data_IF_581307271651
#
_entry.id   IF_581307271651
#
_cell.length_a   1.000
_cell.length_b   1.000
_cell.length_c   1.000
_cell.angle_alpha   90.00
_cell.angle_beta   90.00
_cell.angle_gamma   90.00
#
_symmetry.space_group_name_H-M   'P 1'
#
loop_
_entity.id
_entity.type
_entity.pdbx_description
1 polymer ?
#
# COMPACT_ATOMS: atom_id res chain seq x y z
N UNK A 1 9.92 15.44 21.24
CA UNK A 1 9.20 16.80 20.17
C UNK A 1 7.92 16.56 19.70
N UNK A 2 6.87 17.75 20.08
CA UNK A 2 5.55 16.84 19.28
C UNK A 2 5.20 17.50 18.38
N UNK A 3 4.83 16.75 17.37
CA UNK A 3 4.68 16.83 15.83
C UNK A 3 3.79 18.13 15.79
N UNK A 4 4.51 18.94 14.99
CA UNK A 4 3.23 20.18 14.40
C UNK A 4 1.78 19.70 13.82
N UNK A 5 0.72 20.44 14.03
CA UNK A 5 -0.56 20.01 13.42
C UNK A 5 -0.31 19.55 11.96
N UNK A 6 0.33 20.47 11.47
CA UNK A 6 0.53 20.13 9.72
C UNK A 6 1.02 19.16 9.34
N UNK A 7 2.12 18.87 10.06
CA UNK A 7 3.32 17.42 9.88
C UNK A 7 2.22 16.03 10.15
N UNK A 8 1.02 16.29 11.09
CA UNK A 8 0.03 15.24 11.80
C UNK A 8 -1.00 15.35 10.29
N UNK A 9 -1.26 15.97 10.33
CA UNK A 9 -2.16 15.64 8.83
C UNK A 9 -1.50 15.31 7.37
N UNK A 10 -0.14 15.73 7.06
CA UNK A 10 0.62 15.08 6.29
C UNK A 10 0.63 13.78 6.66
N UNK A 11 1.03 12.95 7.84
CA UNK A 11 1.19 11.86 8.01
C UNK A 11 -0.07 11.29 7.65
N UNK A 12 -0.98 11.60 7.86
CA UNK A 12 -2.53 11.06 8.00
C UNK A 12 -2.88 10.87 6.57
N UNK A 13 -2.49 11.83 5.76
CA UNK A 13 -2.63 12.29 4.12
C UNK A 13 -1.70 11.01 3.53
N UNK A 14 -0.75 11.07 3.89
CA UNK A 14 0.33 9.82 3.59
C UNK A 14 -0.02 8.76 4.04
N UNK A 15 -0.61 8.25 4.83
CA UNK A 15 -1.02 6.72 5.70
C UNK A 15 -2.37 6.40 4.16
N UNK A 16 -3.47 7.56 4.20
CA UNK A 16 -4.38 7.24 3.75
C UNK A 16 -3.86 6.71 1.97
N UNK A 17 -2.92 7.55 1.57
CA UNK A 17 -2.30 7.02 -0.07
C UNK A 17 -1.57 5.68 0.40
N UNK A 18 -0.91 5.34 1.72
CA UNK A 18 -0.67 3.65 1.99
C UNK A 18 -0.94 2.97 1.81
N UNK A 19 -2.68 2.88 1.77
CA UNK A 19 -3.33 1.70 2.27
C UNK A 19 -4.07 2.03 0.82
N UNK A 20 -4.39 2.95 -0.31
CA UNK A 20 -4.39 2.63 -1.51
C UNK A 20 -3.60 2.31 -2.56
N UNK A 21 -2.33 2.49 -2.10
CA UNK A 21 -1.26 1.80 -2.88
C UNK A 21 -1.26 0.64 -2.72
N UNK A 22 -0.94 0.61 -1.49
CA UNK A 22 -1.13 -1.08 -0.94
C UNK A 22 -2.21 -2.14 -1.44
N UNK A 23 -3.65 -1.63 -1.69
CA UNK A 23 -4.06 -2.92 -2.37
C UNK A 23 -3.79 -2.47 -3.69
N UNK A 24 -3.21 -1.79 -4.50
CA UNK A 24 -2.43 -1.86 -5.96
C UNK A 24 -1.71 -2.75 -5.91
N UNK A 25 -0.65 -3.04 -4.92
CA UNK A 25 0.38 -3.86 -4.56
C UNK A 25 0.02 -4.90 -4.12
N UNK A 26 -1.04 -5.57 -3.27
CA UNK A 26 -1.57 -6.82 -2.99
C UNK A 26 -2.52 -7.20 -4.54
N UNK A 27 -2.78 -6.52 -4.87
CA UNK A 27 -3.76 -7.11 -5.85
C UNK A 27 -2.79 -7.50 -7.45
N UNK A 28 -1.77 -6.73 -7.48
CA UNK A 28 -0.77 -7.35 -7.95
C UNK A 28 -0.04 -8.17 -7.77
N UNK A 29 0.36 -8.52 -6.44
CA UNK A 29 0.75 -9.54 -6.10
C UNK A 29 0.12 -10.98 -6.06
N UNK A 30 -0.92 -10.81 -6.05
CA UNK A 30 -1.91 -11.91 -6.23
C UNK A 30 -1.85 -12.42 -7.44
N UNK A 31 -2.09 -11.73 -8.17
CA UNK A 31 -2.04 -12.22 -10.09
C UNK A 31 -0.27 -12.59 -10.01
N UNK A 32 0.68 -12.22 -9.58
CA UNK A 32 2.11 -13.03 -10.03
C UNK A 32 2.40 -13.82 -9.03
N UNK A 33 1.39 -14.24 -7.91
CA UNK A 33 1.21 -15.67 -7.19
C UNK A 33 1.02 -16.73 -7.92
N UNK A 34 2.23 -17.71 -8.07
CA UNK A 34 2.04 -19.58 -8.67
C UNK A 34 1.35 -20.24 -7.38
N UNK A 35 2.26 -20.02 -6.13
CA UNK A 35 1.82 -20.53 -4.95
C UNK A 35 0.36 -20.19 -4.29
N UNK A 36 -0.77 -21.31 -4.20
CA UNK A 36 -2.12 -20.93 -3.37
C UNK A 36 -1.61 -20.79 -1.91
N UNK A 37 -1.32 -21.16 -0.97
CA UNK A 37 -0.66 -20.37 0.01
C UNK A 37 0.21 -19.01 0.44
N UNK A 38 0.60 -18.54 -0.56
CA UNK A 38 0.79 -17.53 -0.72
C UNK A 38 -0.20 -16.20 -1.31
N UNK A 39 -0.49 -17.08 -1.94
CA UNK A 39 -1.73 -16.39 -2.37
C UNK A 39 -3.03 -15.78 -1.47
N UNK A 40 -3.22 -17.18 -0.75
CA UNK A 40 -4.37 -16.37 0.20
C UNK A 40 -3.84 -16.09 1.32
N UNK A 41 -2.18 -16.30 1.99
CA UNK A 41 -2.12 -15.01 2.51
C UNK A 41 -2.08 -13.51 2.02
N UNK A 42 -1.55 -13.00 0.86
CA UNK A 42 -1.58 -12.00 0.60
C UNK A 42 -2.80 -11.39 -0.27
N UNK A 43 -4.12 -12.28 0.09
CA UNK A 43 -5.31 -11.66 0.42
C UNK A 43 -5.91 -11.41 1.24
N UNK A 44 -5.51 -11.38 2.92
CA UNK A 44 -5.55 -11.22 3.70
C UNK A 44 -5.14 -10.13 3.73
N UNK A 45 -3.63 -10.01 3.95
CA UNK A 45 -3.28 -8.41 3.48
C UNK A 45 -4.31 -7.43 2.83
N UNK A 46 -4.67 -8.06 1.56
CA UNK A 46 -5.18 -7.13 0.61
C UNK A 46 -6.73 -6.46 1.30
N UNK A 47 -7.64 -7.69 2.54
CA UNK A 47 -8.34 -7.31 3.11
C UNK A 47 -8.08 -6.42 4.07
N UNK A 48 -7.37 -5.90 5.02
CA UNK A 48 -6.94 -5.74 6.05
C UNK A 48 -6.76 -4.66 5.66
N UNK A 49 -5.68 -3.70 4.55
CA UNK A 49 -5.30 -2.62 4.08
C UNK A 49 -6.97 -1.64 3.44
N UNK A 50 -8.20 -2.66 2.66
CA UNK A 50 -8.83 -1.80 2.81
C UNK A 50 -9.48 -1.56 4.30
N UNK A 51 -9.81 -2.57 4.89
CA UNK A 51 -10.54 -2.11 6.36
C UNK A 51 -9.23 -0.71 7.11
N UNK A 52 -8.24 -0.68 6.75
CA UNK A 52 -7.09 0.19 7.17
C UNK A 52 -7.40 1.53 6.24
N UNK A 53 -8.39 1.51 4.98
CA UNK A 53 -8.49 2.95 3.76
C UNK A 53 -9.88 3.44 4.56
N UNK A 54 -10.53 2.25 4.71
CA UNK A 54 -12.28 2.49 5.58
C UNK A 54 -11.83 3.54 6.78
N UNK A 55 -11.02 3.03 7.97
CA UNK A 55 -10.90 3.71 9.10
C UNK A 55 -9.93 5.24 9.70
N UNK A 56 -8.97 5.13 7.96
CA UNK A 56 -8.69 6.65 7.18
C UNK A 56 -9.81 7.75 6.99
N UNK A 57 -10.25 7.20 5.89
CA UNK A 57 -11.34 7.61 5.74
C UNK A 57 -12.32 8.47 6.85
N UNK A 58 -13.17 7.21 7.61
CA UNK A 58 -13.48 7.63 8.60
C UNK A 58 -13.23 8.83 9.79
N UNK A 59 -12.01 8.49 10.27
CA UNK A 59 -11.01 9.37 10.90
C UNK A 59 -11.15 10.89 10.15
N UNK A 60 -10.91 11.02 8.91
CA UNK A 60 -10.56 12.24 8.08
C UNK A 60 -12.10 12.57 8.34
N UNK A 61 -13.33 12.24 7.67
CA UNK A 61 -14.36 12.80 7.95
C UNK A 61 -15.00 13.33 9.44
N UNK A 62 -14.46 12.49 10.67
CA UNK A 62 -14.47 12.85 11.94
C UNK A 62 -13.86 14.21 12.25
N UNK A 63 -12.69 14.11 11.99
CA UNK A 63 -12.02 15.78 11.83
C UNK A 63 -12.14 16.52 10.45
N UNK A 64 -12.47 16.76 10.01
CA UNK A 64 -13.09 17.53 9.06
C UNK A 64 -11.95 17.73 7.77
N UNK A 65 -11.22 16.61 7.50
CA UNK A 65 -10.24 16.63 6.67
C UNK A 65 -11.04 16.31 4.96
N UNK A 66 -10.62 16.63 3.77
CA UNK A 66 -11.14 16.16 2.66
C UNK A 66 -10.28 15.01 2.42
N UNK A 67 -10.72 13.63 2.15
CA UNK A 67 -9.82 12.68 1.75
C UNK A 67 -8.89 12.67 0.10
N UNK A 68 -9.50 13.76 -0.58
CA UNK A 68 -9.23 13.66 -2.19
C UNK A 68 -8.11 14.81 -2.22
N UNK A 69 -7.85 15.42 -1.17
CA UNK A 69 -6.49 16.86 -0.95
C UNK A 69 -5.34 16.28 -1.29
N UNK A 70 -4.75 16.41 -2.45
CA UNK A 70 -3.40 15.98 -2.98
C UNK A 70 -2.40 17.18 -2.05
N UNK A 71 -1.17 16.00 -1.51
CA UNK A 71 -0.27 16.74 -1.08
C UNK A 71 1.37 16.18 -1.79
N UNK A 72 2.01 16.76 -1.13
CA UNK A 72 3.41 16.52 -2.04
C UNK A 72 4.04 14.79 -1.33
N UNK A 73 3.32 14.84 -0.15
CA UNK A 73 3.74 13.72 0.46
C UNK A 73 2.99 12.26 -0.07
N UNK A 74 1.76 12.23 -0.38
CA UNK A 74 0.85 11.58 -1.27
C UNK A 74 1.60 10.90 -2.33
N UNK A 75 2.06 12.06 -3.15
CA UNK A 75 2.65 12.03 -4.57
C UNK A 75 3.72 10.85 -4.39
N UNK A 76 4.92 11.51 -3.63
CA UNK A 76 5.82 10.29 -3.12
C UNK A 76 5.26 9.24 -2.39
N UNK A 77 4.41 9.10 -2.02
CA UNK A 77 3.51 7.79 -2.07
C UNK A 77 3.34 6.34 -2.79
N UNK A 78 2.26 7.61 -3.73
CA UNK A 78 1.80 6.77 -4.89
C UNK A 78 2.70 6.45 -5.89
N UNK A 79 4.10 7.33 -5.71
CA UNK A 79 4.90 7.08 -6.96
C UNK A 79 5.86 5.69 -6.69
N UNK A 80 5.74 5.25 -5.51
CA UNK A 80 6.97 4.39 -4.37
C UNK A 80 5.79 2.90 -4.81
N UNK A 81 4.60 3.55 -4.16
CA UNK A 81 3.38 2.09 -4.82
C UNK A 81 3.73 1.49 -6.39
N UNK A 82 3.47 2.65 -6.97
CA UNK A 82 3.30 2.54 -8.53
C UNK A 82 4.61 1.58 -9.32
N UNK A 83 5.90 2.28 -8.58
CA UNK A 83 7.28 1.31 -8.81
C UNK A 83 7.58 0.03 -8.05
N UNK A 84 6.67 -0.55 -7.50
CA UNK A 84 6.64 -1.57 -6.70
C UNK A 84 5.43 -2.65 -7.66
N UNK A 85 4.43 -2.15 -8.16
CA UNK A 85 3.45 -2.25 -9.00
C UNK A 85 4.31 -2.99 -10.66
N UNK A 86 4.88 -1.65 -10.75
CA UNK A 86 5.66 -1.96 -12.18
C UNK A 86 6.89 -2.66 -12.48
N UNK A 87 7.68 -3.31 -10.89
CA UNK A 87 8.58 -4.36 -11.27
C UNK A 87 7.85 -5.56 -11.07
N UNK A 88 6.64 -6.14 -10.53
CA UNK A 88 6.10 -7.21 -10.81
C UNK A 88 5.47 -7.48 -11.64
N UNK A 89 5.13 -6.03 -12.70
CA UNK A 89 4.65 -6.19 -14.02
C UNK A 89 5.39 -6.77 -14.73
N UNK A 90 6.71 -6.32 -14.52
CA UNK A 90 7.85 -6.47 -15.49
C UNK A 90 8.33 -7.97 -15.53
N UNK A 91 8.17 -8.32 -13.97
CA UNK A 91 9.15 -9.67 -13.84
C UNK A 91 7.84 -10.92 -14.74
N UNK A 92 6.41 -10.17 -14.50
CA UNK A 92 5.51 -10.88 -15.17
C UNK A 92 6.22 -11.38 -16.76
N UNK A 93 5.88 -10.24 -16.88
CA UNK A 93 6.01 -10.02 -18.43
C UNK A 93 7.27 -10.92 -19.35
N UNK A 94 8.41 -10.03 -18.67
CA UNK A 94 9.63 -10.69 -18.67
C UNK A 94 10.09 -12.12 -18.89
N UNK A 95 9.46 -12.67 -17.62
CA UNK A 95 10.06 -14.25 -16.44
C UNK A 95 9.23 -15.15 -16.53
N UNK A 96 7.83 -14.66 -16.44
CA UNK A 96 6.78 -15.31 -16.27
C UNK A 96 6.09 -15.35 -14.57
N UNK A 97 5.56 -16.48 -14.14
CA UNK A 97 4.37 -16.27 -13.18
C UNK A 97 5.96 -17.04 -11.44
N UNK A 98 6.67 -17.46 -12.10
CA UNK A 98 7.66 -18.22 -10.71
C UNK A 98 8.59 -16.85 -10.18
N UNK A 99 9.19 -16.00 -11.40
CA UNK A 99 10.47 -14.78 -10.72
C UNK A 99 8.94 -13.30 -10.58
N UNK A 100 8.00 -13.25 -11.10
CA UNK A 100 6.83 -12.35 -10.72
C UNK A 100 6.92 -12.61 -9.32
N UNK A 101 6.55 -13.73 -8.58
CA UNK A 101 6.07 -13.96 -7.29
C UNK A 101 7.08 -13.47 -6.40
N UNK A 102 8.78 -13.89 -6.83
CA UNK A 102 9.70 -13.62 -5.92
C UNK A 102 9.94 -12.23 -6.08
N UNK A 103 9.90 -11.08 -6.99
CA UNK A 103 9.31 -9.82 -7.00
C UNK A 103 8.29 -9.42 -6.10
N UNK A 104 7.33 -10.01 -6.21
CA UNK A 104 6.16 -9.83 -5.32
C UNK A 104 6.47 -9.91 -3.87
N UNK A 105 6.96 -10.65 -3.39
CA UNK A 105 7.30 -11.36 -2.11
C UNK A 105 8.07 -9.94 -1.66
N UNK A 106 9.30 -9.37 -2.22
CA UNK A 106 9.73 -8.48 -2.16
C UNK A 106 9.01 -7.25 -1.87
N UNK A 107 8.29 -6.79 -3.04
CA UNK A 107 7.28 -5.36 -2.91
C UNK A 107 6.06 -5.34 -1.78
N UNK A 108 6.01 -7.06 -1.15
CA UNK A 108 4.81 -7.17 0.16
C UNK A 108 5.86 -6.51 1.25
N UNK A 109 7.15 -7.32 1.31
CA UNK A 109 8.40 -6.77 2.54
C UNK A 109 8.18 -5.02 2.94
N UNK A 110 8.35 -4.23 1.50
CA UNK A 110 8.15 -2.87 1.60
C UNK A 110 6.51 -2.26 1.72
N UNK A 111 5.89 -3.24 1.56
CA UNK A 111 4.34 -2.58 1.85
C UNK A 111 3.99 -3.28 3.34
N UNK A 112 3.80 -4.23 3.82
CA UNK A 112 3.41 -4.54 5.00
C UNK A 112 4.69 -4.54 6.25
N UNK A 113 6.09 -3.89 5.60
CA UNK A 113 6.92 -2.89 6.65
C UNK A 113 6.06 -1.29 6.48
N UNK A 114 5.90 -0.85 6.04
CA UNK A 114 5.08 0.91 5.72
C UNK A 114 3.88 0.42 6.24
N UNK A 115 2.70 -0.29 6.08
CA UNK A 115 1.67 -0.37 7.16
C UNK A 115 1.96 -0.78 8.50
N UNK A 116 2.89 -1.72 9.42
CA UNK A 116 3.21 -1.73 10.63
C UNK A 116 3.94 -0.46 10.99
N UNK A 117 4.58 -0.21 10.30
CA UNK A 117 4.53 1.58 10.70
C UNK A 117 3.80 2.70 10.86
N UNK A 118 2.67 2.32 10.00
CA UNK A 118 1.29 3.21 10.18
C UNK A 118 0.39 2.28 11.56
N UNK A 119 0.41 1.41 11.71
CA UNK A 119 -0.56 0.69 12.72
C UNK A 119 -0.28 0.24 13.94
N UNK A 120 1.23 0.06 13.79
CA UNK A 120 1.51 -0.56 15.50
C UNK A 120 2.31 -0.12 15.89
#
# INVERSE_FOLDING_TARGET
MALKAEQLKELLYQGLETEIGGQQIYQKAIECADNDEVREEWQKYLSETEDHERILRETFEKIGLDPEVETPGREVVRSKAEALVSAMQMALDKAGKGAAQLVAAESIVEAETKDHQNWE
#
